data_IF_639979769005
#
_entry.id   IF_639979769005
#
_cell.length_a   1.000
_cell.length_b   1.000
_cell.length_c   1.000
_cell.angle_alpha   90.00
_cell.angle_beta   90.00
_cell.angle_gamma   90.00
#
_symmetry.space_group_name_H-M   'P 1'
#
loop_
_entity.id
_entity.type
_entity.pdbx_description
1 polymer ?
2 water ?
#
# COMPACT_ATOMS: atom_id res chain seq x y z
N UNK A 1 -4.49 8.82 2.10
CA UNK A 1 -3.85 7.63 1.55
C UNK A 1 -4.44 6.36 2.17
N UNK A 2 -4.82 5.43 1.31
CA UNK A 2 -5.42 4.18 1.74
C UNK A 2 -4.71 3.00 1.10
N UNK A 3 -4.25 2.09 1.95
CA UNK A 3 -3.63 0.86 1.51
C UNK A 3 -4.44 -0.28 2.11
N UNK A 4 -4.91 -1.19 1.26
CA UNK A 4 -5.64 -2.36 1.72
C UNK A 4 -5.07 -3.59 1.02
N UNK A 5 -4.47 -4.47 1.82
CA UNK A 5 -3.90 -5.72 1.34
C UNK A 5 -4.75 -6.87 1.88
N UNK A 6 -5.39 -7.61 0.98
CA UNK A 6 -6.24 -8.72 1.39
C UNK A 6 -6.01 -9.90 0.46
N UNK B 1 3.34 -9.10 -1.50
CA UNK B 1 2.83 -7.82 -1.99
C UNK B 1 3.46 -6.68 -1.23
N UNK B 2 3.67 -5.57 -1.92
CA UNK B 2 4.37 -4.43 -1.33
C UNK B 2 3.97 -3.14 -2.02
N UNK B 3 3.89 -2.07 -1.24
CA UNK B 3 3.76 -0.72 -1.78
C UNK B 3 4.77 0.18 -1.07
N UNK B 4 5.41 1.05 -1.84
CA UNK B 4 6.22 2.12 -1.26
C UNK B 4 5.79 3.39 -1.95
N UNK B 5 5.54 4.45 -1.19
CA UNK B 5 5.26 5.72 -1.83
C UNK B 5 5.74 6.90 -1.00
N UNK B 6 5.88 8.03 -1.69
CA UNK B 6 6.25 9.28 -1.06
C UNK B 6 5.64 10.43 -1.84
#
# INVERSE_FOLDING_TARGET
AEVVFT
AEVVFT
#
